data_IF_577710435165
#
_entry.id   IF_577710435165
#
_cell.length_a   1.000
_cell.length_b   1.000
_cell.length_c   1.000
_cell.angle_alpha   90.00
_cell.angle_beta   90.00
_cell.angle_gamma   90.00
#
_symmetry.space_group_name_H-M   'P 1'
#
loop_
_entity.id
_entity.type
_entity.pdbx_description
1 polymer ?
#
# COMPACT_ATOMS: atom_id res chain seq x y z
N UNK A 1 26.93 -40.13 48.58
CA UNK A 1 26.00 -39.11 47.68
C UNK A 1 27.52 -38.31 46.72
N UNK A 2 27.10 -37.71 45.61
CA UNK A 2 28.01 -36.87 44.94
C UNK A 2 29.03 -37.35 44.18
N UNK A 3 28.91 -37.82 43.36
CA UNK A 3 29.96 -38.37 42.17
C UNK A 3 29.70 -36.91 41.14
N UNK A 4 30.90 -36.37 40.54
CA UNK A 4 31.31 -35.44 39.69
C UNK A 4 31.50 -36.36 38.22
N UNK A 5 30.62 -35.62 37.26
CA UNK A 5 30.95 -36.97 35.75
C UNK A 5 31.21 -35.08 34.83
N UNK A 6 31.72 -35.18 34.11
CA UNK A 6 32.64 -34.19 33.11
C UNK A 6 31.65 -33.67 32.23
N UNK A 7 32.08 -32.27 31.29
CA UNK A 7 30.98 -31.74 30.13
C UNK A 7 30.75 -32.33 29.41
N UNK A 8 29.73 -31.81 28.70
CA UNK A 8 29.22 -32.08 27.24
C UNK A 8 28.69 -30.33 27.04
N UNK A 9 28.92 -30.07 25.70
CA UNK A 9 29.26 -28.75 25.24
C UNK A 9 28.07 -27.51 25.31
N UNK A 10 28.02 -26.46 25.16
CA UNK A 10 26.96 -25.54 25.23
C UNK A 10 26.31 -25.58 24.18
N UNK A 11 25.15 -25.70 24.21
CA UNK A 11 24.82 -25.47 23.05
C UNK A 11 24.22 -24.22 23.02
N UNK A 12 24.19 -23.00 22.42
CA UNK A 12 24.11 -22.04 22.16
C UNK A 12 22.75 -22.15 21.03
N UNK A 13 21.50 -22.04 21.80
CA UNK A 13 20.51 -22.04 20.89
C UNK A 13 20.26 -20.35 21.08
N UNK A 14 20.86 -19.34 20.06
CA UNK A 14 20.68 -18.45 19.63
C UNK A 14 19.78 -19.15 18.37
N UNK A 15 18.34 -19.09 18.84
CA UNK A 15 17.02 -18.55 18.59
C UNK A 15 17.12 -16.53 18.73
N UNK A 16 17.55 -15.81 17.94
CA UNK A 16 17.21 -14.89 17.62
C UNK A 16 15.93 -14.68 17.13
N UNK A 17 15.19 -14.11 18.31
CA UNK A 17 13.66 -13.70 18.08
C UNK A 17 13.79 -12.62 17.31
N UNK A 18 13.80 -12.89 16.01
CA UNK A 18 13.85 -11.61 14.77
C UNK A 18 12.89 -10.72 15.22
N UNK A 19 13.72 -9.61 15.56
CA UNK A 19 12.22 -8.09 15.66
C UNK A 19 11.70 -8.57 14.33
N UNK A 20 10.47 -7.86 14.28
CA UNK A 20 9.57 -7.22 13.35
C UNK A 20 10.24 -6.52 12.35
N UNK A 21 10.98 -6.65 11.23
CA UNK A 21 11.87 -5.87 10.71
C UNK A 21 10.64 -5.14 9.70
N UNK A 22 10.72 -3.76 10.11
CA UNK A 22 10.17 -3.06 9.05
C UNK A 22 9.99 -3.30 7.69
N UNK A 23 7.99 -2.92 7.20
CA UNK A 23 7.89 -3.06 6.16
C UNK A 23 8.81 -2.29 5.66
N UNK A 24 9.75 -2.22 4.55
CA UNK A 24 10.53 -1.32 3.84
C UNK A 24 9.44 -0.83 2.63
N UNK A 25 9.27 0.10 2.80
CA UNK A 25 8.25 1.08 1.50
C UNK A 25 9.39 1.11 0.52
N UNK A 26 9.86 0.04 -0.19
CA UNK A 26 11.13 0.27 -0.87
C UNK A 26 11.11 1.67 -1.54
N UNK A 27 9.72 1.49 -2.26
CA UNK A 27 9.69 2.44 -3.65
C UNK A 27 8.13 2.74 -3.77
N UNK A 28 7.10 3.96 -3.41
CA UNK A 28 6.30 4.25 -3.59
C UNK A 28 6.35 4.65 -5.30
N UNK A 29 6.57 3.96 -5.89
CA UNK A 29 6.52 4.16 -7.79
C UNK A 29 5.30 4.65 -8.07
N UNK A 30 4.66 5.91 -7.32
CA UNK A 30 3.47 6.53 -8.04
C UNK A 30 3.70 7.01 -9.46
N UNK A 31 3.45 5.89 -10.41
CA UNK A 31 2.97 5.56 -11.56
C UNK A 31 1.75 5.73 -11.86
N UNK A 32 1.52 7.00 -12.44
CA UNK A 32 0.08 7.20 -12.67
C UNK A 32 -0.55 6.28 -13.93
N UNK A 33 -1.54 5.36 -13.54
CA UNK A 33 -1.92 4.93 -14.93
C UNK A 33 -3.19 5.69 -15.23
N UNK A 34 -3.82 6.74 -16.35
CA UNK A 34 -4.89 7.23 -16.80
C UNK A 34 -6.28 6.06 -17.07
N UNK A 35 -7.01 7.26 -16.75
CA UNK A 35 -8.55 6.31 -16.97
C UNK A 35 -9.10 5.01 -17.21
N UNK A 36 -9.75 4.11 -16.82
CA UNK A 36 -10.51 2.49 -17.33
C UNK A 36 -10.29 2.15 -18.23
N UNK A 37 -9.89 3.09 -19.98
CA UNK A 37 -9.67 2.50 -20.39
C UNK A 37 -8.52 1.63 -21.43
N UNK A 38 -7.24 2.53 -20.38
CA UNK A 38 -5.38 1.82 -20.64
C UNK A 38 -5.28 1.29 -20.20
N UNK A 39 -6.02 0.68 -18.99
CA UNK A 39 -5.31 -0.52 -18.34
C UNK A 39 -5.49 -2.26 -19.23
N UNK A 40 -6.09 -2.35 -19.76
CA UNK A 40 -6.27 -3.21 -21.24
C UNK A 40 -4.76 -3.10 -22.09
N UNK A 41 -4.33 -1.76 -22.03
CA UNK A 41 -3.40 -1.46 -22.93
C UNK A 41 -1.87 -2.39 -22.87
N UNK A 42 -1.47 -3.75 -23.07
CA UNK A 42 -0.83 -4.53 -22.63
C UNK A 42 0.62 -4.07 -22.99
N UNK A 43 1.10 -2.84 -23.56
CA UNK A 43 2.30 -1.85 -23.96
C UNK A 43 2.34 -1.04 -22.35
N UNK A 44 1.39 -0.87 -21.59
CA UNK A 44 1.73 0.56 -20.86
C UNK A 44 1.63 -0.57 -19.95
N UNK A 45 0.89 -1.58 -19.09
CA UNK A 45 1.30 -3.09 -18.85
C UNK A 45 2.83 -3.02 -18.33
N UNK A 46 3.09 -3.27 -19.72
CA UNK A 46 4.70 -4.23 -19.81
C UNK A 46 5.92 -2.81 -19.46
N UNK A 47 5.56 -1.67 -19.50
CA UNK A 47 6.54 -1.10 -19.13
C UNK A 47 5.83 -0.21 -17.53
N UNK A 48 5.08 -0.64 -17.11
CA UNK A 48 5.10 -0.47 -16.03
C UNK A 48 5.88 -1.51 -14.97
N UNK A 49 5.57 -2.95 -15.63
CA UNK A 49 5.54 -4.29 -14.89
C UNK A 49 7.43 -3.97 -14.74
N UNK A 50 8.32 -3.17 -16.01
CA UNK A 50 9.48 -3.63 -16.28
C UNK A 50 10.44 -2.12 -14.88
N UNK A 51 9.26 -1.20 -15.08
CA UNK A 51 9.85 -0.16 -14.49
C UNK A 51 9.65 -0.51 -12.56
N UNK A 52 8.79 -1.15 -12.81
CA UNK A 52 8.25 -1.67 -11.39
C UNK A 52 9.83 -2.81 -11.43
N UNK A 53 10.71 -2.14 -11.55
CA UNK A 53 12.07 -3.15 -11.36
C UNK A 53 12.57 -4.08 -10.05
N UNK A 54 11.26 -4.35 -9.49
CA UNK A 54 11.70 -5.95 -7.88
C UNK A 54 10.75 -6.14 -6.91
N UNK A 55 9.15 -5.81 -7.43
CA UNK A 55 8.31 -5.76 -6.56
C UNK A 55 7.00 -6.25 -6.87
N UNK A 56 6.14 -6.78 -6.23
CA UNK A 56 4.72 -7.10 -6.80
C UNK A 56 3.70 -6.20 -6.78
N UNK A 57 3.63 -5.75 -8.00
CA UNK A 57 2.61 -4.53 -8.34
C UNK A 57 1.05 -4.85 -8.23
N UNK A 58 0.57 -3.78 -7.42
CA UNK A 58 -1.06 -3.86 -7.09
C UNK A 58 -1.31 -2.48 -7.40
N UNK A 59 -2.51 -2.60 -7.89
CA UNK A 59 -3.71 -1.09 -8.56
C UNK A 59 -4.34 -0.84 -7.43
N UNK A 60 -4.84 -0.09 -7.09
CA UNK A 60 -5.96 0.99 -6.47
C UNK A 60 -6.58 1.67 -7.10
N UNK A 61 -8.23 2.17 -6.81
CA UNK A 61 -8.49 2.77 -6.78
C UNK A 61 -9.51 3.14 -5.95
N UNK A 62 -9.82 4.66 -6.09
CA UNK A 62 -10.89 5.15 -5.32
C UNK A 62 -11.86 5.83 -5.77
N UNK A 63 -13.17 6.14 -5.64
CA UNK A 63 -13.70 6.78 -6.41
C UNK A 63 -14.99 7.48 -5.11
N UNK A 64 -15.73 8.28 -5.31
CA UNK A 64 -16.94 8.72 -4.30
C UNK A 64 -17.53 9.48 -5.34
N UNK A 65 -19.09 9.12 -5.41
CA UNK A 65 -20.15 10.02 -5.77
C UNK A 65 -20.66 10.84 -4.94
N UNK A 66 -21.16 11.95 -5.16
CA UNK A 66 -21.16 12.66 -5.04
C UNK A 66 -20.31 14.03 -3.88
N UNK A 67 -18.90 13.54 -4.37
CA UNK A 67 -17.99 13.57 -3.37
C UNK A 67 -17.58 15.02 -2.82
N UNK A 68 -17.63 15.46 -1.40
CA UNK A 68 -17.88 16.29 -0.60
C UNK A 68 -19.28 16.59 0.14
N UNK A 69 -20.00 16.43 -0.43
CA UNK A 69 -21.99 16.63 0.11
C UNK A 69 -22.32 15.26 1.05
N UNK A 70 -23.21 15.68 1.35
CA UNK A 70 -24.32 14.82 2.22
C UNK A 70 -24.67 14.04 2.20
N UNK A 71 -25.02 13.11 0.71
CA UNK A 71 -24.99 12.04 0.40
C UNK A 71 -24.11 11.21 -0.41
N UNK A 72 -22.77 11.84 -0.04
CA UNK A 72 -21.50 11.35 -0.45
C UNK A 72 -21.12 9.59 0.03
N UNK A 73 -21.27 9.13 -1.13
CA UNK A 73 -20.81 7.46 -1.20
C UNK A 73 -19.15 7.28 -1.82
N UNK A 74 -18.05 7.21 -1.10
CA UNK A 74 -16.82 6.82 -1.71
C UNK A 74 -17.40 4.93 -1.45
N UNK A 75 -16.20 4.37 -2.27
CA UNK A 75 -15.72 3.23 -2.81
C UNK A 75 -14.20 2.66 -2.66
N UNK A 76 -13.71 1.81 -2.39
CA UNK A 76 -12.00 1.33 -2.70
C UNK A 76 -12.66 0.02 -3.44
N UNK A 77 -10.98 0.20 -4.18
CA UNK A 77 -10.77 -1.24 -5.33
C UNK A 77 -9.42 -1.43 -5.13
N UNK A 78 -8.79 -3.00 -4.89
CA UNK A 78 -8.03 -3.36 -4.69
C UNK A 78 -8.00 -4.34 -5.88
N UNK A 79 -6.45 -4.39 -7.04
CA UNK A 79 -6.73 -5.45 -7.73
C UNK A 79 -4.96 -5.54 -7.57
N UNK A 80 -4.80 -6.89 -7.46
CA UNK A 80 -3.35 -7.86 -7.69
C UNK A 80 -3.13 -8.69 -8.98
N UNK A 81 -4.58 -8.45 -9.96
CA UNK A 81 -4.55 -9.38 -10.96
C UNK A 81 -5.55 -10.26 -11.25
N UNK A 82 -5.93 -10.68 -12.18
CA UNK A 82 -6.89 -11.67 -12.56
C UNK A 82 -6.79 -13.14 -11.89
N UNK A 83 -8.36 -13.13 -11.39
CA UNK A 83 -8.71 -14.51 -10.59
C UNK A 83 -7.86 -14.32 -9.15
N UNK A 84 -7.18 -13.34 -8.55
CA UNK A 84 -6.35 -13.01 -7.35
C UNK A 84 -7.76 -12.88 -5.93
N UNK A 85 -7.39 -13.98 -5.28
CA UNK A 85 -8.27 -13.89 -3.70
C UNK A 85 -8.27 -12.86 -2.98
N UNK A 86 -7.36 -11.91 -3.54
CA UNK A 86 -7.04 -10.72 -2.52
C UNK A 86 -7.13 -9.35 -2.94
N UNK A 87 -7.77 -9.66 -4.67
CA UNK A 87 -8.82 -8.11 -5.11
C UNK A 87 -10.11 -8.18 -4.40
N UNK A 88 -10.34 -7.05 -4.17
CA UNK A 88 -11.06 -6.68 -3.03
C UNK A 88 -12.13 -5.29 -3.65
N UNK A 89 -13.42 -5.27 -3.25
CA UNK A 89 -14.29 -4.11 -3.42
C UNK A 89 -15.13 -3.85 -2.56
N UNK A 90 -15.08 -2.93 -1.39
CA UNK A 90 -15.15 -2.68 -0.24
C UNK A 90 -15.89 -0.99 -0.43
N UNK A 91 -16.86 -0.15 0.23
CA UNK A 91 -17.55 0.74 0.97
C UNK A 91 -16.07 1.58 1.92
N UNK A 92 -16.42 2.72 1.11
CA UNK A 92 -15.36 3.80 1.89
C UNK A 92 -15.76 4.14 3.70
N UNK A 93 -15.19 3.35 4.58
CA UNK A 93 -15.46 3.51 5.85
C UNK A 93 -15.41 5.18 6.36
N UNK A 94 -16.78 5.05 7.51
CA UNK A 94 -16.75 6.55 8.08
C UNK A 94 -17.20 7.45 7.40
N UNK A 95 -17.48 8.68 7.93
CA UNK A 95 -18.58 10.04 7.73
C UNK A 95 -18.09 10.34 6.70
N UNK A 96 -16.82 10.93 6.72
CA UNK A 96 -16.08 12.09 5.12
C UNK A 96 -15.90 10.79 4.08
N UNK A 97 -16.82 11.20 3.02
CA UNK A 97 -16.73 10.46 1.63
C UNK A 97 -16.10 11.29 0.33
N UNK A 98 -14.71 10.97 0.47
CA UNK A 98 -13.88 12.06 -1.12
C UNK A 98 -13.10 11.12 -1.75
N UNK A 99 -13.22 11.62 -2.95
CA UNK A 99 -12.52 10.56 -3.92
C UNK A 99 -11.10 10.44 -3.09
N UNK A 100 -10.17 11.57 -2.59
CA UNK A 100 -9.09 11.59 -2.25
C UNK A 100 -8.83 10.42 -0.98
N UNK A 101 -9.62 10.62 -0.14
CA UNK A 101 -9.70 9.55 1.01
C UNK A 101 -10.69 8.51 0.57
N UNK A 102 -11.12 7.83 -0.48
CA UNK A 102 -11.10 6.53 -0.82
C UNK A 102 -9.74 5.82 -1.87
N UNK A 103 -9.21 7.14 -2.09
CA UNK A 103 -7.90 6.58 -2.77
C UNK A 103 -6.68 6.12 -2.20
N UNK A 104 -6.28 7.08 -0.64
CA UNK A 104 -5.51 6.92 0.46
C UNK A 104 -5.82 5.65 0.98
N UNK A 105 -7.47 5.26 1.31
CA UNK A 105 -7.89 4.18 1.93
C UNK A 105 -7.57 3.09 1.04
N UNK A 106 -7.85 3.10 0.00
CA UNK A 106 -7.34 1.73 -1.19
C UNK A 106 -5.76 1.51 -0.53
N UNK A 107 -4.99 2.37 -0.87
CA UNK A 107 -3.64 1.79 -0.70
C UNK A 107 -3.04 1.82 0.56
N UNK A 108 -3.52 2.16 2.15
CA UNK A 108 -3.66 1.59 2.69
C UNK A 108 -4.08 0.76 3.16
N UNK A 109 -5.43 -0.03 2.07
CA UNK A 109 -5.98 -1.33 2.26
C UNK A 109 -4.75 -2.07 1.48
N UNK A 110 -4.50 -2.20 0.61
CA UNK A 110 -3.37 -2.86 -0.41
C UNK A 110 -2.29 -2.97 0.51
N UNK A 111 -1.77 -2.33 0.96
CA UNK A 111 -0.11 -2.51 2.11
C UNK A 111 -0.63 -3.66 3.53
N UNK A 112 -2.05 -3.03 3.74
CA UNK A 112 -2.35 -4.14 4.83
C UNK A 112 -2.56 -5.61 4.20
N UNK A 113 -2.73 -6.02 3.34
CA UNK A 113 -2.89 -7.21 2.82
C UNK A 113 -2.03 -7.63 2.06
N UNK A 114 -0.37 -6.79 2.07
CA UNK A 114 0.88 -6.89 1.94
C UNK A 114 1.07 -7.56 3.05
N UNK A 115 0.78 -6.79 3.84
CA UNK A 115 1.86 -7.33 5.23
C UNK A 115 1.04 -8.49 5.92
N UNK A 116 -0.17 -8.73 5.86
CA UNK A 116 -1.15 -10.34 5.96
C UNK A 116 -0.27 -11.65 5.30
N UNK A 117 0.11 -11.16 4.32
CA UNK A 117 0.74 -11.89 2.97
C UNK A 117 2.30 -12.11 3.64
N UNK A 118 3.08 -11.23 4.81
CA UNK A 118 4.09 -11.05 4.35
C UNK A 118 5.26 -11.01 3.18
N UNK A 119 4.72 -9.87 2.60
CA UNK A 119 4.66 -9.29 1.26
C UNK A 119 5.77 -8.11 2.06
N UNK A 120 7.03 -8.16 1.56
CA UNK A 120 8.25 -6.91 2.08
C UNK A 120 8.05 -5.95 0.83
N UNK A 121 7.69 -6.19 -0.13
CA UNK A 121 7.96 -4.69 -1.22
C UNK A 121 7.03 -4.81 -2.63
N UNK A 122 5.44 -3.87 -2.65
CA UNK A 122 5.20 -4.06 -3.44
C UNK A 122 5.19 -2.57 -4.22
N UNK A 123 4.56 -2.73 -5.23
CA UNK A 123 4.34 -1.28 -6.18
C UNK A 123 3.08 -1.03 -6.44
N UNK A 124 2.36 0.55 -5.37
CA UNK A 124 1.10 0.57 -5.40
C UNK A 124 0.77 1.29 -7.41
N UNK A 125 0.04 1.26 -7.77
CA UNK A 125 -0.52 2.20 -8.87
C UNK A 125 -1.96 2.43 -8.55
N UNK A 126 -1.70 3.50 -8.74
CA UNK A 126 -3.02 4.40 -8.62
C UNK A 126 -3.06 5.85 -9.50
N UNK A 127 -4.41 6.49 -9.44
CA UNK A 127 -4.77 7.77 -10.50
C UNK A 127 -3.98 8.85 -10.47
N UNK A 128 -3.42 8.67 -11.31
CA UNK A 128 -1.84 10.08 -11.65
C UNK A 128 -2.25 11.55 -11.00
N UNK A 129 -3.76 12.03 -11.24
CA UNK A 129 -4.43 13.18 -10.86
C UNK A 129 -4.43 13.39 -9.16
N UNK A 130 -4.87 12.52 -8.53
CA UNK A 130 -5.14 12.18 -6.89
C UNK A 130 -3.43 12.16 -6.66
N UNK A 131 -2.70 11.13 -7.15
CA UNK A 131 -1.08 11.05 -6.72
C UNK A 131 -0.25 12.10 -7.08
N UNK A 132 -0.35 13.37 -7.76
CA UNK A 132 0.63 14.74 -8.25
C UNK A 132 -0.28 15.12 -7.05
N UNK A 133 -1.40 15.60 -6.57
CA UNK A 133 -2.19 16.03 -5.67
C UNK A 133 -1.79 15.69 -4.25
N UNK A 134 -1.50 14.96 -3.82
CA UNK A 134 -0.70 14.57 -2.76
C UNK A 134 0.59 14.43 -2.42
N UNK A 135 1.66 14.58 -3.48
CA UNK A 135 2.22 14.95 -3.07
C UNK A 135 2.54 16.62 -3.32
N UNK A 136 2.09 17.35 -3.78
CA UNK A 136 1.92 18.74 -3.81
C UNK A 136 1.56 19.33 -2.32
N UNK A 137 0.60 18.09 -1.65
CA UNK A 137 -0.28 18.91 -0.39
C UNK A 137 0.77 18.23 0.68
N UNK A 138 1.48 17.23 0.43
CA UNK A 138 2.71 16.50 1.62
C UNK A 138 3.79 17.64 1.40
N UNK A 139 4.13 18.16 0.28
CA UNK A 139 5.14 19.17 0.31
C UNK A 139 4.57 20.78 1.40
N UNK A 140 3.94 20.77 1.11
CA UNK A 140 2.81 21.47 1.45
C UNK A 140 3.13 21.65 3.26
N UNK A 141 2.69 20.52 3.42
CA UNK A 141 2.61 20.66 4.80
C UNK A 141 4.21 19.94 5.44
N UNK A 142 5.13 18.97 4.72
CA UNK A 142 5.61 19.78 5.51
C UNK A 142 6.88 20.61 5.69
N UNK A 143 6.40 21.81 4.55
CA UNK A 143 6.79 23.06 5.40
C UNK A 143 6.12 23.88 6.28
N UNK A 144 5.10 23.58 6.15
CA UNK A 144 4.27 24.04 7.53
C UNK A 144 4.27 23.38 8.98
N UNK A 145 5.17 22.16 9.22
CA UNK A 145 5.09 21.02 9.97
C UNK A 145 3.80 20.74 10.44
N UNK A 146 3.02 20.15 9.37
CA UNK A 146 1.36 19.64 9.41
C UNK A 146 0.42 20.90 10.15
N UNK A 147 1.00 22.24 10.03
CA UNK A 147 0.20 23.27 10.35
C UNK A 147 -0.44 23.88 9.31
N UNK A 148 -2.12 24.02 9.77
CA UNK A 148 -3.06 25.13 8.56
C UNK A 148 -2.87 26.18 8.96
N UNK A 149 -2.67 26.83 7.82
CA UNK A 149 -2.47 27.86 7.42
C UNK A 149 -3.95 28.88 8.37
N UNK A 150 -3.79 29.54 9.36
CA UNK A 150 -4.75 30.69 9.88
C UNK A 150 -5.04 31.37 9.15
#
# INVERSE_FOLDING_TARGET
>A
MRLFVNQAPQAQTNREYAEPREISISRLCIFGIMQNRDIHNREIHLAVMDLANCGLVVYTYGACEYNGYHAAKGGIGVYWGPNDPRNLSEALKGDKQTNIRAEIQAAVRALQQAQEQWIREITIIMDVSISNRLCDQMVGWLATKWMEKI
#
